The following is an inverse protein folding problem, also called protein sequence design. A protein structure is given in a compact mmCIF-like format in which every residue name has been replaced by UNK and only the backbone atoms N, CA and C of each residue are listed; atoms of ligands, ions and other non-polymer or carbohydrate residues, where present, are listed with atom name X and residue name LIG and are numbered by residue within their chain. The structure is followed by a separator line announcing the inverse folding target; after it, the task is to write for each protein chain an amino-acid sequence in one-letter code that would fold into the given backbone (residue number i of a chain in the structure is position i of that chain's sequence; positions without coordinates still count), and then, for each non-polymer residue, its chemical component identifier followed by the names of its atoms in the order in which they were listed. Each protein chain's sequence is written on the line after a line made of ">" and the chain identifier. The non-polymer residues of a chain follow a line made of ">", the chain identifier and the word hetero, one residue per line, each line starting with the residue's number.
data_IF_969307672736
#
_entry.id   IF_969307672736
#
_cell.length_a   1.000
_cell.length_b   1.000
_cell.length_c   1.000
_cell.angle_alpha   90.00
_cell.angle_beta   90.00
_cell.angle_gamma   90.00
#
_symmetry.space_group_name_H-M   'P 1'
#
loop_
_entity.id
_entity.type
_entity.pdbx_description
1 polymer ?
#
# COMPACT_ATOMS: atom_id res chain seq x y z
N UNK A 1 41.25 9.98 -63.55
CA UNK A 1 39.49 10.33 -62.93
C UNK A 1 39.39 10.05 -61.85
N UNK A 2 39.33 10.47 -60.40
CA UNK A 2 38.04 10.81 -59.96
C UNK A 2 37.38 10.20 -58.94
N UNK A 3 37.37 9.62 -57.95
CA UNK A 3 37.66 10.99 -56.59
C UNK A 3 38.04 10.55 -55.19
N UNK A 4 37.64 11.14 -54.38
CA UNK A 4 38.01 11.17 -52.87
C UNK A 4 37.25 12.08 -52.51
N UNK A 5 35.81 11.96 -51.42
CA UNK A 5 36.98 11.82 -50.18
C UNK A 5 35.66 11.26 -48.64
N UNK A 6 36.41 10.93 -48.12
CA UNK A 6 35.63 11.45 -46.29
C UNK A 6 34.59 10.78 -45.70
N UNK A 7 35.02 10.53 -44.73
CA UNK A 7 33.85 10.29 -43.31
C UNK A 7 33.28 8.79 -43.40
N UNK A 8 33.08 8.31 -41.82
CA UNK A 8 33.18 8.92 -40.53
C UNK A 8 33.83 7.83 -39.57
N UNK A 9 34.32 8.24 -38.96
CA UNK A 9 34.20 7.22 -37.56
C UNK A 9 33.20 7.21 -36.21
N UNK A 10 32.81 5.60 -35.89
CA UNK A 10 31.75 5.63 -35.13
C UNK A 10 31.73 6.53 -33.75
N UNK A 11 30.45 7.39 -33.55
CA UNK A 11 30.29 7.46 -31.79
C UNK A 11 30.09 6.14 -30.96
N UNK A 12 30.13 5.95 -29.88
CA UNK A 12 29.86 5.21 -28.83
C UNK A 12 28.94 5.76 -28.17
N UNK A 13 27.93 5.01 -27.42
CA UNK A 13 26.96 5.66 -26.69
C UNK A 13 27.73 5.62 -24.98
N UNK A 14 27.63 6.92 -24.76
CA UNK A 14 27.87 6.79 -23.03
C UNK A 14 26.73 7.71 -22.70
N UNK A 15 25.77 7.08 -21.60
CA UNK A 15 25.00 7.90 -21.02
C UNK A 15 25.58 8.02 -19.54
N UNK A 16 25.78 9.07 -18.75
CA UNK A 16 25.69 9.65 -17.43
C UNK A 16 25.68 10.73 -17.40
N UNK A 17 24.57 11.42 -16.48
CA UNK A 17 24.75 11.81 -15.48
C UNK A 17 24.48 11.85 -14.03
N UNK A 18 25.52 11.44 -13.48
CA UNK A 18 26.20 11.14 -11.98
C UNK A 18 26.11 12.72 -11.67
N UNK A 19 24.91 13.27 -10.67
CA UNK A 19 25.12 14.40 -9.54
C UNK A 19 25.16 13.92 -8.01
N UNK A 20 25.89 13.69 -7.64
CA UNK A 20 25.70 13.30 -6.59
C UNK A 20 25.64 15.29 -5.22
N UNK A 21 24.94 15.43 -3.65
CA UNK A 21 24.98 16.55 -3.29
C UNK A 21 26.28 16.54 -2.61
N UNK A 22 27.25 17.82 -2.42
CA UNK A 22 28.46 18.12 -1.99
C UNK A 22 27.81 19.06 -0.84
N UNK A 23 28.39 18.93 0.40
CA UNK A 23 27.83 19.82 1.51
C UNK A 23 29.08 20.98 1.40
N UNK A 24 28.17 22.09 2.42
CA UNK A 24 28.52 23.27 3.05
C UNK A 24 27.50 23.95 4.12
N UNK A 25 27.57 23.38 5.57
CA UNK A 25 28.67 24.05 6.26
C UNK A 25 28.22 25.35 6.83
N UNK A 26 27.91 24.88 8.22
CA UNK A 26 28.43 26.31 9.28
C UNK A 26 27.21 27.60 9.43
N UNK A 27 26.93 27.79 11.11
CA UNK A 27 26.89 29.35 11.52
C UNK A 27 25.38 28.98 12.50
N UNK A 28 25.57 28.97 13.50
CA UNK A 28 25.69 29.76 14.40
C UNK A 28 25.38 30.93 14.57
N UNK A 29 24.84 30.98 16.08
CA UNK A 29 24.29 32.63 16.28
C UNK A 29 23.08 33.24 16.76
N UNK A 30 22.55 33.09 17.43
CA UNK A 30 22.19 34.65 18.37
C UNK A 30 20.87 34.97 18.10
N UNK A 31 19.47 34.75 18.50
CA UNK A 31 18.82 35.73 19.73
C UNK A 31 18.10 35.97 19.75
N UNK A 32 18.47 36.04 21.67
CA UNK A 32 17.75 36.15 22.96
C UNK A 32 17.10 37.72 22.87
N UNK A 33 16.15 38.80 23.11
CA UNK A 33 15.47 38.28 24.17
C UNK A 33 14.49 38.64 25.03
N UNK A 34 13.70 38.19 26.07
CA UNK A 34 12.52 39.03 26.83
C UNK A 34 13.18 38.84 28.13
N UNK A 35 13.24 39.88 28.28
CA UNK A 35 13.88 39.86 30.35
C UNK A 35 12.41 40.64 30.98
N UNK A 36 11.92 39.82 31.89
CA UNK A 36 11.37 40.46 32.97
C UNK A 36 11.90 39.60 34.05
N UNK A 37 12.85 40.31 35.49
CA UNK A 37 13.10 40.01 36.74
C UNK A 37 12.12 40.25 37.40
N UNK A 38 12.04 38.69 38.59
CA UNK A 38 11.45 39.28 40.20
C UNK A 38 12.04 38.12 41.01
N UNK A 39 13.22 38.46 41.79
CA UNK A 39 13.53 37.41 42.89
C UNK A 39 12.24 37.79 43.76
N UNK A 40 12.30 36.38 44.23
CA UNK A 40 11.79 36.00 45.65
C UNK A 40 11.97 34.34 46.80
N UNK A 41 13.32 34.68 47.03
CA UNK A 41 13.75 33.40 48.13
C UNK A 41 12.30 33.31 49.00
N UNK A 42 12.04 32.02 49.21
CA UNK A 42 11.55 31.53 50.97
C UNK A 42 11.56 30.33 50.55
N UNK A 43 12.47 29.45 50.75
CA UNK A 43 12.01 27.72 51.29
C UNK A 43 11.97 28.05 52.77
N UNK A 44 10.91 27.20 52.85
CA UNK A 44 10.72 26.19 54.73
C UNK A 44 10.59 24.46 54.39
N UNK A 45 11.34 24.03 54.41
CA UNK A 45 11.98 23.04 55.49
C UNK A 45 10.45 21.96 55.91
N UNK A 46 10.74 20.79 55.22
CA UNK A 46 10.52 19.68 55.85
C UNK A 46 9.11 19.42 57.15
N UNK A 47 8.94 18.09 56.93
CA UNK A 47 9.38 17.14 58.01
C UNK A 47 8.89 15.72 56.98
N UNK A 48 9.67 14.87 57.05
CA UNK A 48 10.09 13.29 56.85
C UNK A 48 9.77 12.47 57.37
N UNK A 49 8.54 11.43 57.15
CA UNK A 49 8.60 10.12 57.00
C UNK A 49 7.42 9.69 55.98
N UNK A 50 7.39 8.14 55.83
CA UNK A 50 8.45 7.09 55.69
C UNK A 50 8.09 6.12 54.71
N UNK A 51 9.06 5.24 54.53
CA UNK A 51 8.82 4.52 53.44
C UNK A 51 8.18 3.44 52.94
N UNK A 52 7.38 3.13 51.75
CA UNK A 52 6.82 1.80 50.92
C UNK A 52 6.23 1.23 52.01
N UNK A 53 4.90 1.05 51.30
CA UNK A 53 4.18 0.07 51.44
C UNK A 53 3.12 -0.09 49.94
N UNK A 54 3.55 -1.21 49.00
CA UNK A 54 2.71 -1.84 47.98
C UNK A 54 1.62 -1.55 48.22
N UNK A 55 0.95 -1.10 47.38
CA UNK A 55 -0.39 -1.73 46.80
C UNK A 55 -0.55 -1.31 44.93
N UNK A 56 -1.13 -2.66 44.79
CA UNK A 56 -1.33 -2.77 43.06
C UNK A 56 -2.23 -2.32 42.96
N UNK A 57 -2.55 -1.00 41.93
CA UNK A 57 -3.76 -0.41 41.11
C UNK A 57 -3.45 -0.47 40.24
N UNK A 58 -3.79 -1.54 38.99
CA UNK A 58 -3.51 -1.40 37.88
C UNK A 58 -4.57 -0.15 37.05
N UNK A 59 -4.08 1.26 36.69
CA UNK A 59 -4.75 2.28 36.10
C UNK A 59 -3.88 3.36 35.88
N UNK A 60 -4.11 2.56 34.33
CA UNK A 60 -3.78 3.19 33.42
C UNK A 60 -4.10 3.07 32.11
N UNK A 61 -5.19 2.73 32.79
CA UNK A 61 -6.41 2.30 31.20
C UNK A 61 -6.59 3.69 30.66
N UNK A 62 -5.77 4.78 30.02
CA UNK A 62 -6.05 5.80 29.54
C UNK A 62 -5.10 5.91 27.93
N UNK A 63 -5.11 4.98 26.78
CA UNK A 63 -5.12 5.30 25.67
C UNK A 63 -5.84 4.86 24.56
N UNK A 64 -6.61 5.59 23.74
CA UNK A 64 -6.81 4.95 22.69
C UNK A 64 -7.99 3.99 21.89
N UNK A 65 -9.28 4.90 22.35
CA UNK A 65 -10.46 4.07 21.73
C UNK A 65 -10.04 4.04 20.09
N UNK A 66 -10.40 2.75 19.17
CA UNK A 66 -10.45 3.16 18.20
C UNK A 66 -11.19 4.22 17.64
N UNK A 67 -10.36 5.25 16.50
CA UNK A 67 -11.19 5.78 16.03
C UNK A 67 -11.28 4.91 14.80
N UNK A 68 -12.38 5.08 13.92
CA UNK A 68 -12.94 4.81 13.17
C UNK A 68 -12.62 4.34 11.70
N UNK A 69 -11.40 3.66 11.16
CA UNK A 69 -10.80 3.20 10.28
C UNK A 69 -10.97 1.76 10.12
N UNK A 70 -12.15 1.68 8.99
CA UNK A 70 -12.87 0.64 8.41
C UNK A 70 -12.43 -0.83 8.36
N UNK A 71 -11.05 -1.08 8.94
CA UNK A 71 -10.93 -2.56 8.72
C UNK A 71 -10.86 -3.36 9.93
N UNK A 72 -11.56 -4.45 10.09
CA UNK A 72 -11.18 -5.48 11.24
C UNK A 72 -9.74 -5.05 11.90
N UNK A 73 -9.66 -4.64 13.21
CA UNK A 73 -8.16 -4.89 13.87
C UNK A 73 -7.84 -6.79 13.69
N UNK A 74 -8.79 -7.53 13.52
CA UNK A 74 -8.32 -8.85 13.53
C UNK A 74 -8.29 -9.65 12.79
N UNK A 75 -7.65 -9.68 11.50
CA UNK A 75 -7.11 -10.37 10.94
C UNK A 75 -6.27 -11.61 10.81
N UNK A 76 -6.44 -11.21 12.47
CA UNK A 76 -5.02 -13.09 13.00
C UNK A 76 -6.29 -14.13 12.54
N UNK A 77 -7.68 -13.97 12.27
CA UNK A 77 -8.54 -15.73 11.68
C UNK A 77 -8.02 -16.14 10.36
N UNK A 78 -8.44 -14.62 9.66
CA UNK A 78 -7.64 -15.46 8.03
C UNK A 78 -6.18 -15.39 7.86
N UNK A 79 -5.48 -14.92 8.24
CA UNK A 79 -4.40 -15.75 8.55
C UNK A 79 -4.00 -16.91 8.92
N UNK A 80 -4.70 -17.24 9.93
CA UNK A 80 -4.55 -18.69 10.38
C UNK A 80 -5.17 -19.86 9.39
N UNK A 81 -6.24 -19.36 8.81
CA UNK A 81 -7.25 -19.99 8.06
C UNK A 81 -5.70 -20.37 6.64
N UNK A 82 -5.25 -18.87 6.66
CA UNK A 82 -4.13 -18.45 4.75
C UNK A 82 -3.05 -20.05 5.48
N UNK A 83 -2.62 -19.91 6.81
CA UNK A 83 -1.80 -20.56 6.87
C UNK A 83 -1.84 -21.94 6.53
N UNK A 84 -2.98 -22.80 7.32
CA UNK A 84 -3.57 -24.17 7.49
C UNK A 84 -3.67 -24.36 5.82
N UNK A 85 -4.14 -23.38 5.05
CA UNK A 85 -4.38 -23.80 3.38
C UNK A 85 -3.15 -23.35 2.46
N UNK A 86 -1.82 -22.91 2.82
CA UNK A 86 -0.79 -23.40 2.73
C UNK A 86 -0.45 -24.92 3.40
N UNK A 87 -0.20 -25.10 4.07
CA UNK A 87 -0.38 -26.42 5.25
C UNK A 87 -0.60 -27.41 3.76
N UNK A 88 -2.11 -27.26 3.31
CA UNK A 88 -2.61 -27.92 2.80
C UNK A 88 -2.28 -27.84 1.13
N UNK A 89 -1.81 -27.03 0.64
CA UNK A 89 -1.07 -26.89 -0.71
C UNK A 89 0.46 -27.23 -0.69
N UNK A 90 1.17 -27.90 0.43
CA UNK A 90 2.88 -27.85 0.61
C UNK A 90 3.06 -26.98 0.05
N UNK A 91 3.17 -25.62 0.06
CA UNK A 91 3.69 -24.74 -0.16
C UNK A 91 4.58 -24.42 1.12
N UNK A 92 6.40 -24.12 0.51
CA UNK A 92 7.21 -23.65 1.60
C UNK A 92 7.03 -22.08 1.34
N UNK A 93 8.10 -21.40 2.36
CA UNK A 93 8.14 -20.08 2.62
C UNK A 93 8.44 -19.54 1.08
N UNK A 94 9.35 -19.91 0.14
CA UNK A 94 9.89 -19.65 -0.89
C UNK A 94 9.18 -20.08 -1.86
N UNK A 95 8.17 -20.48 -2.00
CA UNK A 95 7.20 -21.09 -3.26
C UNK A 95 5.92 -20.17 -3.06
N UNK A 96 5.79 -19.73 -1.83
CA UNK A 96 5.38 -18.32 -1.40
C UNK A 96 5.34 -17.18 -1.50
N UNK A 97 6.88 -16.82 -1.57
CA UNK A 97 7.24 -15.70 -1.64
C UNK A 97 7.00 -15.70 -3.59
N UNK A 98 7.46 -16.51 -4.15
CA UNK A 98 7.40 -16.63 -5.66
C UNK A 98 5.85 -16.45 -6.38
N UNK A 99 4.66 -16.90 -5.47
CA UNK A 99 3.95 -16.37 -6.00
C UNK A 99 3.04 -15.02 -5.54
N UNK A 100 3.40 -14.72 -4.12
CA UNK A 100 2.91 -13.47 -3.72
C UNK A 100 3.75 -12.10 -4.26
N UNK A 101 5.24 -12.45 -5.27
CA UNK A 101 5.98 -11.76 -5.73
C UNK A 101 4.75 -11.49 -7.09
N UNK A 102 4.75 -12.57 -8.12
CA UNK A 102 3.95 -12.75 -8.97
C UNK A 102 2.32 -12.25 -8.94
N UNK A 103 1.68 -12.03 -7.64
CA UNK A 103 0.42 -11.88 -7.22
C UNK A 103 0.24 -10.27 -7.04
N UNK A 104 1.46 -9.58 -5.92
CA UNK A 104 1.37 -8.97 -5.04
C UNK A 104 2.60 -7.52 -5.75
N UNK A 105 3.55 -8.04 -6.11
CA UNK A 105 4.94 -7.47 -6.40
C UNK A 105 5.73 -7.73 -5.32
N UNK A 106 5.33 -8.16 -4.53
CA UNK A 106 6.25 -8.77 -3.09
C UNK A 106 6.44 -10.00 -2.40
N UNK A 107 7.37 -10.27 -2.44
CA UNK A 107 7.46 -11.81 -1.83
C UNK A 107 7.27 -12.51 -0.13
N UNK A 108 6.61 -10.98 0.11
CA UNK A 108 6.61 -11.51 1.49
C UNK A 108 4.91 -11.23 2.06
N UNK A 109 4.61 -11.73 2.80
CA UNK A 109 3.03 -11.26 3.36
C UNK A 109 3.19 -10.05 4.29
N UNK A 110 4.07 -9.80 5.17
CA UNK A 110 4.31 -8.41 5.80
C UNK A 110 3.96 -7.52 5.01
N UNK A 111 3.58 -7.69 3.47
CA UNK A 111 3.53 -6.17 2.75
C UNK A 111 2.18 -6.11 1.86
N UNK A 112 1.36 -7.41 2.45
CA UNK A 112 -0.13 -6.97 2.32
C UNK A 112 -0.99 -6.27 3.52
N UNK A 113 -0.55 -5.22 3.46
CA UNK A 113 -1.33 -3.66 4.42
C UNK A 113 -2.80 -3.91 4.37
N UNK A 114 -3.35 -4.13 3.32
CA UNK A 114 -4.73 -4.08 3.00
C UNK A 114 -5.60 -5.28 3.55
N UNK A 115 -6.79 -5.56 4.19
CA UNK A 115 -7.32 -6.52 4.24
C UNK A 115 -8.18 -7.27 2.60
N UNK A 116 -8.39 -6.27 1.75
CA UNK A 116 -8.63 -6.53 0.67
C UNK A 116 -7.60 -7.35 0.07
N UNK A 117 -6.78 -7.03 0.31
CA UNK A 117 -5.47 -8.18 -0.62
C UNK A 117 -5.16 -9.31 -0.24
N UNK A 118 -5.53 -9.41 1.45
CA UNK A 118 -5.60 -10.64 2.21
C UNK A 118 -6.56 -11.52 1.65
N UNK A 119 -8.38 -11.16 1.61
CA UNK A 119 -9.10 -11.86 1.64
C UNK A 119 -8.66 -12.42 0.02
N UNK A 120 -8.32 -11.58 -0.91
CA UNK A 120 -8.45 -12.26 -2.75
C UNK A 120 -7.42 -13.49 -2.48
N UNK A 121 -6.13 -13.10 -1.60
CA UNK A 121 -5.08 -13.93 -1.74
C UNK A 121 -5.82 -15.46 -0.99
N UNK A 122 -6.33 -15.55 -0.01
CA UNK A 122 -7.16 -16.33 0.82
C UNK A 122 -7.81 -17.07 0.19
N UNK A 123 -9.03 -16.59 -0.64
CA UNK A 123 -9.68 -16.65 -1.70
C UNK A 123 -9.46 -17.61 -2.87
N UNK A 124 -8.14 -17.13 -3.28
CA UNK A 124 -7.28 -17.90 -4.52
C UNK A 124 -6.85 -19.83 -3.69
N UNK A 125 -6.02 -19.23 -2.87
CA UNK A 125 -5.14 -20.25 -2.55
C UNK A 125 -6.53 -21.59 -1.98
N UNK A 126 -7.60 -20.87 -1.29
CA UNK A 126 -8.98 -22.18 -1.17
C UNK A 126 -9.17 -22.34 -2.43
N UNK A 127 -9.27 -21.89 -3.53
CA UNK A 127 -9.51 -22.57 -4.49
C UNK A 127 -8.38 -23.53 -5.54
N UNK A 128 -7.43 -23.48 -4.89
CA UNK A 128 -6.32 -23.98 -5.52
C UNK A 128 -6.11 -25.39 -5.30
N UNK A 129 -5.91 -26.54 -6.15
CA UNK A 129 -5.66 -28.01 -5.73
C UNK A 129 -3.97 -27.97 -4.89
N UNK A 130 -4.33 -29.23 -4.12
CA UNK A 130 -3.09 -29.83 -3.17
C UNK A 130 -1.92 -29.83 -4.02
N UNK A 131 -0.63 -29.71 -4.02
CA UNK A 131 0.54 -29.83 -4.66
C UNK A 131 0.72 -28.41 -6.12
N UNK A 132 -0.30 -27.56 -6.35
CA UNK A 132 -0.18 -26.51 -7.40
C UNK A 132 0.99 -25.95 -7.32
N UNK A 133 1.86 -25.68 -8.66
CA UNK A 133 2.96 -25.08 -8.61
C UNK A 133 2.60 -23.15 -8.09
N UNK A 134 3.59 -22.67 -7.35
CA UNK A 134 3.32 -21.05 -7.31
C UNK A 134 3.45 -20.60 -8.60
N UNK A 135 4.36 -20.91 -9.68
CA UNK A 135 4.71 -20.40 -10.33
C UNK A 135 3.38 -20.10 -11.59
N UNK A 136 2.85 -20.83 -11.71
CA UNK A 136 1.69 -21.38 -12.71
C UNK A 136 0.15 -21.18 -11.96
N UNK A 137 0.09 -20.91 -10.83
CA UNK A 137 -1.10 -20.74 -9.95
C UNK A 137 -1.80 -19.10 -10.51
N UNK A 138 -2.99 -19.65 -10.33
CA UNK A 138 -3.91 -18.59 -10.93
C UNK A 138 -3.56 -17.04 -9.63
N UNK A 139 -3.32 -15.88 -10.25
CA UNK A 139 -3.49 -15.12 -9.58
C UNK A 139 -4.59 -14.18 -8.92
N UNK A 140 -5.18 -13.76 -7.98
CA UNK A 140 -6.21 -12.95 -7.54
C UNK A 140 -6.50 -11.86 -8.13
N UNK A 141 -7.59 -11.49 -8.46
CA UNK A 141 -8.53 -10.53 -8.89
C UNK A 141 -8.24 -9.51 -8.04
N UNK A 142 -7.62 -8.26 -7.47
CA UNK A 142 -7.17 -7.36 -6.78
C UNK A 142 -8.17 -6.35 -7.02
N UNK A 143 -8.99 -5.78 -6.15
CA UNK A 143 -9.71 -4.21 -6.02
C UNK A 143 -8.89 -3.03 -6.88
N UNK A 144 -7.78 -2.70 -6.29
CA UNK A 144 -7.10 -1.87 -6.83
C UNK A 144 -6.45 -2.13 -8.50
N UNK A 145 -6.52 -3.41 -8.99
CA UNK A 145 -5.93 -4.07 -10.64
C UNK A 145 -7.32 -3.61 -11.17
N UNK A 146 -8.61 -4.20 -10.97
CA UNK A 146 -9.92 -3.53 -11.36
C UNK A 146 -10.18 -1.95 -11.36
N UNK A 147 -10.05 -1.41 -10.28
CA UNK A 147 -10.36 0.03 -10.60
C UNK A 147 -9.11 0.43 -11.40
N UNK A 148 -7.48 0.01 -11.86
CA UNK A 148 -6.63 0.63 -12.37
C UNK A 148 -7.15 0.34 -14.13
N UNK A 149 -7.47 -0.86 -14.22
CA UNK A 149 -7.80 -1.30 -15.69
C UNK A 149 -9.35 -0.62 -15.79
N UNK A 150 -9.98 -0.28 -14.93
CA UNK A 150 -11.42 0.66 -15.44
C UNK A 150 -10.55 1.93 -16.06
N UNK A 151 -9.56 2.53 -14.97
CA UNK A 151 -9.36 3.94 -15.55
C UNK A 151 -8.77 4.07 -16.74
N UNK A 152 -7.88 2.56 -17.31
CA UNK A 152 -7.46 2.48 -18.48
C UNK A 152 -8.32 2.37 -19.69
N UNK A 153 -9.31 1.60 -19.41
CA UNK A 153 -10.93 1.45 -20.35
C UNK A 153 -11.19 3.21 -20.48
N UNK A 154 -11.54 3.30 -19.40
CA UNK A 154 -11.65 4.95 -19.73
C UNK A 154 -11.00 5.72 -20.66
N UNK A 155 -9.95 5.39 -20.62
CA UNK A 155 -8.54 6.54 -20.72
C UNK A 155 -8.67 5.77 -22.29
N UNK A 156 -8.75 4.82 -22.78
CA UNK A 156 -9.25 4.17 -23.90
C UNK A 156 -9.90 4.74 -25.01
N UNK A 157 -11.31 4.52 -23.88
CA UNK A 157 -12.62 5.16 -25.03
C UNK A 157 -12.60 6.26 -24.81
N UNK A 158 -11.46 7.66 -24.57
CA UNK A 158 -11.47 8.92 -24.37
C UNK A 158 -12.57 9.71 -23.65
N UNK A 159 -13.19 8.49 -22.67
CA UNK A 159 -14.48 9.09 -21.74
C UNK A 159 -14.06 9.86 -20.79
N UNK A 160 -14.37 11.23 -20.77
CA UNK A 160 -14.54 12.17 -19.58
C UNK A 160 -14.95 11.51 -18.69
N UNK A 161 -14.77 11.93 -17.21
CA UNK A 161 -15.09 11.88 -15.72
C UNK A 161 -16.82 11.86 -15.89
N UNK A 162 -17.21 12.98 -16.32
CA UNK A 162 -18.83 13.10 -16.34
C UNK A 162 -19.44 11.99 -17.25
N UNK A 163 -19.07 11.35 -18.35
CA UNK A 163 -19.68 10.10 -19.04
C UNK A 163 -19.06 9.05 -18.08
N UNK A 164 -18.26 8.62 -18.04
CA UNK A 164 -17.95 7.55 -16.84
C UNK A 164 -18.73 7.78 -16.27
N UNK A 165 -19.15 8.45 -15.15
CA UNK A 165 -19.90 8.75 -13.95
C UNK A 165 -21.62 8.18 -14.43
N UNK A 166 -22.30 9.00 -15.36
CA UNK A 166 -23.41 9.15 -15.97
C UNK A 166 -23.54 7.18 -16.41
N UNK A 167 -22.58 6.61 -17.28
CA UNK A 167 -22.81 5.02 -17.41
C UNK A 167 -22.45 3.86 -16.24
N UNK A 168 -21.67 4.35 -15.22
CA UNK A 168 -21.92 3.69 -13.51
C UNK A 168 -22.99 4.02 -12.90
N UNK A 169 -24.01 5.33 -13.28
CA UNK A 169 -24.87 5.47 -12.40
C UNK A 169 -26.14 4.50 -13.22
N UNK A 170 -26.24 4.89 -14.48
CA UNK A 170 -26.93 3.88 -15.27
C UNK A 170 -27.18 2.48 -14.92
N UNK A 171 -26.17 1.58 -14.74
CA UNK A 171 -25.73 0.18 -14.82
C UNK A 171 -25.74 0.11 -13.12
N UNK A 172 -25.02 0.89 -12.51
CA UNK A 172 -25.23 0.23 -11.25
C UNK A 172 -25.66 1.29 -10.01
N UNK A 173 -26.76 2.77 -10.54
CA UNK A 173 -27.11 3.33 -9.71
C UNK A 173 -25.73 3.97 -8.53
N UNK A 174 -24.81 3.84 -9.05
CA UNK A 174 -23.91 4.08 -7.75
C UNK A 174 -23.40 6.03 -8.83
N UNK A 175 -22.74 6.34 -8.02
CA UNK A 175 -21.84 7.96 -8.61
C UNK A 175 -20.35 7.90 -8.14
N UNK A 176 -20.01 6.75 -7.75
CA UNK A 176 -18.52 6.06 -7.65
C UNK A 176 -18.06 5.15 -7.90
N UNK A 177 -17.33 4.37 -9.14
CA UNK A 177 -16.38 3.38 -9.06
C UNK A 177 -15.85 2.70 -8.00
N UNK A 178 -15.76 3.48 -6.45
CA UNK A 178 -15.19 3.21 -4.99
C UNK A 178 -16.18 2.60 -4.60
N UNK A 179 -17.23 2.71 -5.01
CA UNK A 179 -18.59 1.92 -4.57
C UNK A 179 -19.08 0.60 -4.58
N UNK A 180 -18.32 0.29 -5.57
CA UNK A 180 -18.65 -0.83 -6.63
C UNK A 180 -18.28 -2.18 -5.47
N UNK A 181 -18.69 -3.51 -5.50
CA UNK A 181 -18.27 -4.40 -4.71
C UNK A 181 -17.12 -5.61 -6.34
N UNK A 182 -16.02 -6.26 -5.64
CA UNK A 182 -15.45 -6.27 -6.48
C UNK A 182 -15.84 -7.31 -7.57
N UNK A 183 -17.09 -8.14 -7.43
CA UNK A 183 -18.26 -8.32 -8.78
C UNK A 183 -18.46 -7.66 -9.39
N UNK A 184 -19.06 -6.46 -8.95
CA UNK A 184 -19.69 -5.33 -9.35
C UNK A 184 -18.67 -4.96 -10.47
N UNK A 185 -17.14 -4.04 -9.91
CA UNK A 185 -16.29 -3.96 -10.22
C UNK A 185 -15.67 -4.66 -11.89
N UNK A 186 -15.56 -6.28 -11.56
CA UNK A 186 -15.30 -6.58 -12.88
C UNK A 186 -16.51 -6.71 -13.52
N UNK A 187 -17.72 -6.74 -13.42
CA UNK A 187 -19.06 -6.50 -14.49
C UNK A 187 -19.21 -5.15 -15.07
N UNK A 188 -18.68 -4.10 -14.23
CA UNK A 188 -18.59 -3.12 -14.90
C UNK A 188 -17.01 -2.37 -16.32
N UNK A 189 -15.83 -3.57 -15.97
CA UNK A 189 -15.12 -3.48 -16.25
C UNK A 189 -15.15 -4.07 -18.07
N UNK A 190 -15.96 -5.13 -17.65
CA UNK A 190 -16.42 -6.12 -18.64
C UNK A 190 -17.81 -4.75 -19.61
N UNK A 191 -18.23 -4.01 -19.20
CA UNK A 191 -19.17 -4.02 -20.28
C UNK A 191 -18.32 -2.15 -20.67
N UNK A 192 -17.23 -1.53 -20.39
CA UNK A 192 -16.69 -0.82 -20.66
C UNK A 192 -15.51 -1.48 -21.57
N UNK A 193 -15.01 -2.91 -21.86
CA UNK A 193 -14.61 -3.26 -22.68
C UNK A 193 -15.17 -4.02 -24.33
N UNK A 194 -16.29 -3.91 -23.90
CA UNK A 194 -17.71 -4.08 -24.83
C UNK A 194 -18.05 -2.74 -25.44
N UNK A 195 -18.15 -1.43 -24.83
CA UNK A 195 -18.36 -0.50 -25.07
C UNK A 195 -17.22 -0.34 -25.41
N UNK A 196 -15.63 -0.72 -25.37
CA UNK A 196 -14.69 -0.46 -26.78
C UNK A 196 -14.42 -1.07 -27.58
N UNK A 197 -14.71 -2.30 -27.67
CA UNK A 197 -14.61 -2.80 -29.11
C UNK A 197 -15.90 -2.23 -29.89
N UNK A 198 -17.19 -1.84 -29.12
CA UNK A 198 -17.99 -1.38 -30.21
C UNK A 198 -19.83 -2.57 -30.08
N UNK A 199 -19.52 -3.23 -29.12
CA UNK A 199 -20.28 -4.55 -29.23
C UNK A 199 -21.44 -3.72 -28.19
#
# INVERSE_FOLDING_TARGET
>A
PASAPAASKPPAPTKAPTSAPAQAAAQAAAQAPSKIAADTIAEPSLPAIPARASNGASAEDAEGGPAPGNDPEDWSSELARLDLQLQRLGWSRDQEGVYLERAFGHPSRNRLTHYGDLLAYLNTVETLAPGADPSTANVPLRRRDLLGQCDQLLAQLQWDAATGRSFLEQHFSLTSRQQLSDSQLLQFNMLLEGALMGL
#
